data_IF_542654359432
#
_entry.id   IF_542654359432
#
_cell.length_a   1.000
_cell.length_b   1.000
_cell.length_c   1.000
_cell.angle_alpha   90.00
_cell.angle_beta   90.00
_cell.angle_gamma   90.00
#
_symmetry.space_group_name_H-M   'P 1'
#
loop_
_entity.id
_entity.type
_entity.pdbx_description
1 polymer ?
#
# COMPACT_ATOMS: atom_id res chain seq x y z
N UNK A 1 36.10 3.43 15.45
CA UNK A 1 35.46 2.91 14.23
C UNK A 1 36.33 2.24 12.92
N UNK A 2 36.51 0.80 13.12
CA UNK A 2 37.14 -0.13 12.22
C UNK A 2 36.52 0.45 10.34
N UNK A 3 37.31 0.85 9.89
CA UNK A 3 36.87 1.07 8.40
C UNK A 3 36.74 -0.30 8.12
N UNK A 4 35.61 -0.46 8.19
CA UNK A 4 35.32 -1.78 7.45
C UNK A 4 35.71 -1.68 6.05
N UNK A 5 36.72 -2.75 5.35
CA UNK A 5 36.78 -2.73 4.18
C UNK A 5 35.67 -2.99 3.08
N UNK A 6 35.63 -2.18 2.02
CA UNK A 6 34.21 -2.50 1.49
C UNK A 6 34.44 -3.64 0.26
N UNK A 7 33.72 -4.74 0.10
CA UNK A 7 34.44 -5.96 -0.66
C UNK A 7 34.18 -5.46 -1.79
N UNK A 8 35.15 -5.67 -2.92
CA UNK A 8 35.09 -5.29 -4.23
C UNK A 8 34.68 -6.73 -5.12
N UNK A 9 33.48 -6.46 -5.33
CA UNK A 9 32.81 -7.63 -6.11
C UNK A 9 33.30 -7.83 -7.38
N UNK A 10 33.47 -6.55 -7.87
CA UNK A 10 33.92 -6.25 -9.34
C UNK A 10 35.00 -7.09 -9.45
N UNK A 11 36.21 -6.66 -8.78
CA UNK A 11 37.68 -7.86 -8.94
C UNK A 11 37.10 -9.29 -8.95
N UNK A 12 36.37 -9.75 -8.37
CA UNK A 12 36.02 -10.93 -7.62
C UNK A 12 35.22 -11.80 -8.42
N UNK A 13 34.74 -11.58 -9.81
CA UNK A 13 33.85 -11.69 -10.72
C UNK A 13 34.08 -10.94 -12.21
N UNK A 14 35.23 -10.34 -11.94
CA UNK A 14 35.90 -9.72 -13.30
C UNK A 14 35.78 -10.60 -14.97
N UNK A 15 35.80 -11.85 -14.92
CA UNK A 15 36.13 -12.30 -16.08
C UNK A 15 34.71 -13.04 -16.40
N UNK A 16 33.62 -12.66 -15.63
CA UNK A 16 31.86 -12.60 -15.94
C UNK A 16 31.33 -11.28 -16.22
N UNK A 17 32.15 -10.10 -16.40
CA UNK A 17 31.56 -8.97 -16.20
C UNK A 17 31.29 -8.38 -17.75
N UNK A 18 31.33 -9.39 -18.84
CA UNK A 18 30.88 -8.85 -19.98
C UNK A 18 29.41 -9.14 -20.42
N UNK A 19 29.38 -8.23 -21.51
CA UNK A 19 27.56 -8.58 -22.28
C UNK A 19 27.60 -9.59 -22.78
N UNK A 20 28.56 -10.48 -23.52
CA UNK A 20 28.74 -11.58 -23.68
C UNK A 20 28.69 -13.14 -22.53
N UNK A 21 28.63 -12.54 -21.70
CA UNK A 21 28.18 -13.25 -20.66
C UNK A 21 27.49 -13.34 -19.51
N UNK A 22 26.60 -12.45 -19.94
CA UNK A 22 24.95 -11.90 -18.74
C UNK A 22 24.59 -13.68 -18.11
N UNK A 23 24.20 -14.39 -19.15
CA UNK A 23 23.59 -15.90 -18.63
C UNK A 23 24.89 -16.28 -17.45
N UNK A 24 26.27 -16.60 -17.77
CA UNK A 24 27.27 -17.31 -17.17
C UNK A 24 26.96 -16.40 -15.82
N UNK A 25 27.30 -14.99 -15.89
CA UNK A 25 27.52 -14.33 -14.48
C UNK A 25 25.60 -14.68 -13.67
N UNK A 26 24.52 -14.57 -14.23
CA UNK A 26 23.46 -15.10 -13.67
C UNK A 26 23.39 -16.21 -12.97
N UNK A 27 23.98 -17.21 -13.51
CA UNK A 27 24.10 -18.44 -13.21
C UNK A 27 25.05 -18.85 -12.32
N UNK A 28 26.10 -17.88 -11.90
CA UNK A 28 27.61 -17.23 -10.94
C UNK A 28 26.78 -17.02 -9.81
N UNK A 29 25.90 -15.82 -10.07
CA UNK A 29 25.12 -15.65 -9.12
C UNK A 29 24.28 -16.16 -8.04
N UNK A 30 23.44 -17.15 -8.98
CA UNK A 30 22.50 -18.28 -8.33
C UNK A 30 23.38 -19.19 -7.44
N UNK A 31 24.65 -19.47 -7.86
CA UNK A 31 25.28 -20.22 -7.09
C UNK A 31 26.28 -20.42 -6.10
N UNK A 32 26.87 -18.74 -6.25
CA UNK A 32 27.02 -18.41 -4.70
C UNK A 32 26.40 -17.81 -4.05
N UNK A 33 25.20 -17.73 -4.44
CA UNK A 33 23.83 -16.79 -3.56
C UNK A 33 23.65 -17.38 -2.32
N UNK A 34 23.22 -18.95 -1.59
CA UNK A 34 23.31 -19.49 -1.01
C UNK A 34 24.23 -19.28 0.67
N UNK A 35 25.55 -18.96 -0.03
CA UNK A 35 26.59 -18.29 0.73
C UNK A 35 26.55 -16.69 1.36
N UNK A 36 26.28 -16.37 0.48
CA UNK A 36 25.87 -14.87 0.38
C UNK A 36 24.89 -14.75 1.43
N UNK A 37 23.95 -14.96 1.55
CA UNK A 37 22.75 -14.98 1.94
C UNK A 37 22.69 -15.88 3.71
N UNK A 38 23.85 -16.19 3.72
CA UNK A 38 24.14 -16.17 5.09
C UNK A 38 25.15 -15.65 5.93
N UNK A 39 25.30 -14.24 5.06
CA UNK A 39 26.19 -13.30 5.49
C UNK A 39 25.17 -12.20 6.77
N UNK A 40 25.80 -11.49 7.09
CA UNK A 40 25.01 -10.09 8.16
C UNK A 40 24.93 -9.59 6.77
N UNK A 41 23.64 -8.42 6.98
CA UNK A 41 22.82 -7.56 5.96
C UNK A 41 24.48 -6.83 5.21
N UNK A 42 24.93 -5.97 5.74
CA UNK A 42 25.68 -5.13 4.60
C UNK A 42 25.94 -6.14 3.77
N UNK A 43 26.97 -6.63 4.06
CA UNK A 43 27.82 -8.07 2.83
C UNK A 43 26.45 -8.44 1.73
N UNK A 44 25.87 -9.29 2.52
CA UNK A 44 24.29 -9.58 1.44
C UNK A 44 23.87 -8.93 0.89
N UNK A 45 23.58 -7.69 1.50
CA UNK A 45 22.73 -6.45 0.48
C UNK A 45 23.87 -5.98 -0.42
N UNK A 46 25.09 -5.95 -0.27
CA UNK A 46 25.96 -5.33 -1.40
C UNK A 46 26.14 -5.70 -2.06
N UNK A 47 26.62 -7.54 -2.01
CA UNK A 47 26.90 -8.42 -3.00
C UNK A 47 24.98 -8.26 -3.64
N UNK A 48 23.86 -8.54 -2.76
CA UNK A 48 22.62 -8.38 -4.03
C UNK A 48 22.64 -6.88 -5.25
N UNK A 49 22.53 -5.96 -4.33
CA UNK A 49 23.10 -4.96 -5.27
C UNK A 49 24.27 -5.28 -6.02
N UNK A 50 25.06 -5.47 -6.12
CA UNK A 50 26.09 -5.35 -7.33
C UNK A 50 25.70 -6.46 -8.32
N UNK A 51 25.43 -7.76 -7.74
CA UNK A 51 24.07 -8.60 -8.80
C UNK A 51 23.53 -8.28 -10.02
N UNK A 52 22.47 -7.44 -9.23
CA UNK A 52 21.45 -6.52 -10.06
C UNK A 52 21.75 -5.36 -10.73
N UNK A 53 22.63 -4.48 -10.23
CA UNK A 53 23.00 -3.44 -10.82
C UNK A 53 23.55 -4.56 -12.32
N UNK A 54 24.37 -5.12 -12.21
CA UNK A 54 25.25 -5.74 -13.29
C UNK A 54 24.50 -6.18 -14.44
N UNK A 55 23.27 -6.78 -14.29
CA UNK A 55 22.42 -7.35 -15.16
C UNK A 55 21.38 -6.18 -15.32
N UNK A 56 21.05 -5.24 -14.61
CA UNK A 56 20.22 -4.12 -15.11
C UNK A 56 20.99 -3.18 -16.51
N UNK A 57 22.42 -3.37 -16.14
CA UNK A 57 23.16 -2.38 -17.30
C UNK A 57 23.19 -3.67 -18.33
N UNK A 58 22.46 -4.35 -18.50
CA UNK A 58 22.25 -5.78 -19.70
C UNK A 58 21.13 -5.91 -19.66
N UNK A 59 20.16 -5.05 -19.16
CA UNK A 59 18.45 -5.10 -19.18
C UNK A 59 18.18 -6.84 -19.10
N UNK A 60 18.50 -7.28 -18.44
CA UNK A 60 18.16 -8.69 -18.39
C UNK A 60 17.33 -9.06 -17.03
N UNK A 61 15.84 -8.64 -17.50
CA UNK A 61 14.37 -8.33 -16.66
C UNK A 61 13.99 -9.62 -15.57
N UNK A 62 14.24 -10.44 -16.49
CA UNK A 62 14.15 -12.22 -16.02
C UNK A 62 14.86 -12.38 -14.94
N UNK A 63 15.83 -12.59 -14.98
CA UNK A 63 16.65 -12.58 -14.59
C UNK A 63 17.28 -11.57 -13.35
N UNK A 64 16.64 -10.43 -13.19
CA UNK A 64 16.72 -9.51 -12.43
C UNK A 64 15.76 -10.20 -11.30
N UNK A 65 14.64 -10.16 -11.88
CA UNK A 65 13.50 -10.77 -10.81
C UNK A 65 13.43 -12.22 -10.04
N UNK A 66 13.91 -12.77 -10.99
CA UNK A 66 14.52 -14.23 -10.79
C UNK A 66 15.59 -14.31 -9.43
N UNK A 67 16.66 -13.77 -9.64
CA UNK A 67 18.03 -13.76 -8.96
C UNK A 67 17.04 -12.92 -7.24
N UNK A 68 16.83 -12.03 -6.94
CA UNK A 68 16.19 -11.41 -6.63
C UNK A 68 14.99 -11.84 -5.45
N UNK A 69 13.90 -12.53 -6.39
CA UNK A 69 13.32 -13.83 -5.28
C UNK A 69 14.06 -14.52 -4.76
N UNK A 70 14.50 -15.69 -5.54
CA UNK A 70 15.38 -16.36 -5.04
C UNK A 70 16.42 -16.00 -3.19
N UNK A 71 17.23 -14.93 -3.85
CA UNK A 71 18.18 -14.33 -2.37
C UNK A 71 17.20 -14.28 -1.66
N UNK A 72 16.07 -13.56 -1.32
CA UNK A 72 14.97 -12.91 -0.41
C UNK A 72 14.69 -14.16 0.19
N UNK A 73 14.39 -15.17 -0.26
CA UNK A 73 13.63 -16.59 0.06
C UNK A 73 15.18 -17.30 0.93
N UNK A 74 16.21 -16.93 0.20
CA UNK A 74 17.19 -17.57 1.37
C UNK A 74 18.02 -16.99 2.14
N UNK A 75 17.77 -15.52 1.91
CA UNK A 75 18.14 -14.75 3.39
C UNK A 75 17.46 -15.02 4.41
N UNK A 76 15.86 -14.81 3.94
CA UNK A 76 14.74 -15.10 5.10
C UNK A 76 15.01 -16.17 5.68
N UNK A 77 15.09 -17.53 5.21
CA UNK A 77 15.53 -18.92 5.37
C UNK A 77 16.80 -19.04 6.06
N UNK A 78 17.72 -18.28 6.02
CA UNK A 78 18.79 -18.25 6.94
C UNK A 78 18.83 -17.40 8.71
N UNK A 79 18.12 -16.56 8.10
CA UNK A 79 18.02 -15.34 9.02
C UNK A 79 16.51 -15.54 9.62
N UNK A 80 16.24 -16.75 10.92
CA UNK A 80 14.55 -17.25 10.69
C UNK A 80 14.13 -15.93 11.93
N UNK A 81 15.01 -15.29 12.81
CA UNK A 81 14.38 -14.31 13.76
C UNK A 81 14.41 -12.73 13.22
N UNK A 82 14.52 -13.27 11.82
CA UNK A 82 14.33 -11.71 10.86
C UNK A 82 15.05 -10.53 11.27
N UNK A 83 16.05 -10.55 11.87
CA UNK A 83 16.72 -9.29 12.51
C UNK A 83 17.68 -8.50 11.97
N UNK A 84 16.82 -7.33 11.41
CA UNK A 84 17.99 -6.24 10.68
C UNK A 84 18.57 -5.86 11.51
N UNK A 85 20.41 -5.54 11.67
CA UNK A 85 21.38 -4.95 12.24
C UNK A 85 21.08 -3.74 12.24
N UNK A 86 21.02 -2.69 10.92
CA UNK A 86 20.39 -1.73 10.66
C UNK A 86 19.81 -1.02 9.99
N UNK A 87 18.38 -0.84 10.22
CA UNK A 87 16.95 -0.50 9.91
C UNK A 87 16.99 0.38 8.70
N UNK A 88 17.75 1.82 8.73
CA UNK A 88 17.96 2.55 7.61
C UNK A 88 18.76 1.84 6.83
N UNK A 89 19.94 1.25 6.55
CA UNK A 89 20.85 0.66 5.91
C UNK A 89 20.08 -0.33 4.58
N UNK A 90 18.77 -1.26 5.82
CA UNK A 90 18.07 -2.17 4.73
C UNK A 90 16.86 -1.30 4.02
N UNK A 91 16.63 -0.44 4.81
CA UNK A 91 15.66 0.70 3.96
C UNK A 91 15.59 1.20 2.82
N UNK A 92 17.12 1.29 2.53
CA UNK A 92 17.83 2.62 1.70
C UNK A 92 18.67 0.85 0.61
N UNK A 93 18.88 0.22 1.18
CA UNK A 93 19.17 -0.95 -0.01
C UNK A 93 17.99 -1.59 -0.31
N UNK A 94 17.38 -1.70 0.11
CA UNK A 94 15.96 -2.73 -0.31
C UNK A 94 15.47 -1.46 -1.53
N UNK A 95 15.03 -0.20 -1.33
CA UNK A 95 14.88 0.49 -1.93
C UNK A 95 15.25 1.12 -3.42
N UNK A 96 16.57 1.08 -3.43
CA UNK A 96 17.23 0.86 -4.24
C UNK A 96 16.91 -0.27 -5.43
N UNK A 97 17.22 -1.58 -4.80
CA UNK A 97 17.14 -2.61 -5.29
C UNK A 97 15.40 -2.81 -6.16
N UNK A 98 14.47 -2.14 -5.39
CA UNK A 98 13.21 -2.26 -5.54
C UNK A 98 13.34 -1.30 -7.18
N UNK A 99 13.92 -0.42 -7.24
CA UNK A 99 13.50 0.91 -8.46
C UNK A 99 14.70 -0.36 -9.68
N UNK A 100 15.43 -1.28 -9.40
CA UNK A 100 16.22 -1.60 -10.54
C UNK A 100 15.28 -2.60 -11.02
N UNK A 101 14.49 -3.42 -10.55
CA UNK A 101 13.78 -4.14 -10.37
C UNK A 101 12.70 -3.52 -12.04
N UNK A 102 12.25 -4.29 -12.93
CA UNK A 102 11.36 -3.58 -13.94
C UNK A 102 10.23 -3.66 -13.42
N UNK A 103 9.76 -2.87 -13.69
CA UNK A 103 7.89 -2.52 -14.05
C UNK A 103 7.18 -3.52 -14.02
N UNK A 104 7.11 -4.44 -15.38
CA UNK A 104 6.46 -5.43 -15.90
C UNK A 104 6.80 -6.03 -14.92
N UNK A 105 7.44 -6.75 -13.78
CA UNK A 105 7.83 -7.52 -13.66
C UNK A 105 7.21 -7.56 -11.93
N UNK A 106 6.34 -8.64 -11.73
CA UNK A 106 5.61 -9.05 -10.52
C UNK A 106 6.26 -8.90 -9.58
N UNK A 107 6.12 -7.59 -8.76
CA UNK A 107 6.70 -6.92 -7.37
C UNK A 107 5.91 -7.48 -6.33
N UNK A 108 4.92 -8.36 -5.88
CA UNK A 108 4.12 -8.43 -5.13
C UNK A 108 4.66 -9.28 -4.07
N UNK A 109 5.84 -10.53 -4.33
CA UNK A 109 6.08 -11.05 -3.37
C UNK A 109 7.05 -10.04 -2.45
N UNK A 110 7.86 -8.96 -4.01
CA UNK A 110 8.74 -8.36 -3.12
C UNK A 110 8.25 -7.15 -2.11
N UNK A 111 7.44 -6.54 -2.30
CA UNK A 111 6.43 -5.97 -1.27
C UNK A 111 6.26 -6.44 -0.12
N UNK A 112 5.52 -7.90 0.20
CA UNK A 112 5.30 -8.43 0.79
C UNK A 112 6.20 -8.96 1.68
N UNK A 113 7.50 -9.41 1.53
CA UNK A 113 8.70 -9.53 2.17
C UNK A 113 9.14 -8.38 2.91
N UNK A 114 9.16 -7.50 2.19
CA UNK A 114 9.62 -6.14 2.53
C UNK A 114 8.94 -5.72 4.02
N UNK A 115 7.66 -5.62 4.02
CA UNK A 115 6.99 -5.37 4.61
C UNK A 115 6.99 -6.56 5.92
N UNK A 116 7.14 -7.75 5.85
CA UNK A 116 7.25 -8.85 6.86
C UNK A 116 8.31 -8.57 7.50
N UNK A 117 9.80 -7.87 7.02
CA UNK A 117 10.63 -7.88 7.64
C UNK A 117 10.76 -6.54 8.42
N UNK A 118 10.02 -5.48 7.93
CA UNK A 118 10.00 -4.38 8.45
C UNK A 118 8.77 -4.32 9.76
N UNK A 119 8.09 -5.30 9.83
CA UNK A 119 7.74 -5.77 11.09
C UNK A 119 8.17 -6.43 12.08
N UNK A 120 8.82 -7.06 11.46
CA UNK A 120 9.67 -8.40 12.45
C UNK A 120 10.88 -7.48 13.18
N UNK A 121 10.87 -6.15 12.56
CA UNK A 121 12.45 -5.42 13.06
C UNK A 121 11.47 -4.04 13.77
N UNK A 122 10.50 -4.46 13.70
CA UNK A 122 9.80 -2.89 15.05
C UNK A 122 9.89 -1.87 13.68
N UNK A 123 10.21 -1.38 12.79
CA UNK A 123 10.26 -0.35 11.53
C UNK A 123 8.48 -0.32 11.78
N UNK A 124 8.64 1.32 12.11
CA UNK A 124 7.04 1.63 12.41
C UNK A 124 6.40 1.98 10.85
N UNK A 125 5.21 2.29 10.74
CA UNK A 125 4.78 2.73 9.11
C UNK A 125 5.38 4.01 9.20
N UNK A 126 5.55 5.14 10.04
CA UNK A 126 5.90 6.21 10.19
C UNK A 126 7.55 6.72 9.31
N UNK A 127 8.24 5.60 9.51
CA UNK A 127 9.60 5.51 8.90
C UNK A 127 9.24 5.24 7.77
N UNK A 128 8.30 3.56 7.21
CA UNK A 128 8.01 3.81 5.93
C UNK A 128 7.51 4.85 5.06
N UNK A 129 6.16 5.43 5.68
CA UNK A 129 5.98 6.50 4.82
C UNK A 129 7.27 8.13 4.24
N UNK A 130 7.92 7.53 5.51
CA UNK A 130 8.82 9.11 4.97
C UNK A 130 9.65 8.47 4.32
N UNK A 131 9.98 7.33 3.95
CA UNK A 131 10.71 6.98 2.25
C UNK A 131 9.62 7.16 1.47
N UNK A 132 8.42 7.20 1.22
CA UNK A 132 7.94 6.84 0.28
C UNK A 132 7.11 5.43 -0.35
N UNK A 133 8.08 4.97 0.23
CA UNK A 133 7.79 3.48 -0.49
C UNK A 133 6.41 2.79 -0.94
N UNK A 134 5.33 3.09 0.36
CA UNK A 134 3.77 3.10 -0.09
C UNK A 134 3.55 3.69 -1.55
N UNK A 135 3.85 4.70 -1.61
CA UNK A 135 3.28 5.76 -2.68
C UNK A 135 4.24 4.63 -4.36
N UNK A 136 5.56 4.37 -3.84
CA UNK A 136 5.68 3.41 -5.28
C UNK A 136 5.21 2.04 -5.25
N UNK A 137 4.90 1.62 -4.11
CA UNK A 137 4.26 0.57 -4.22
C UNK A 137 2.85 0.55 -5.09
N UNK A 138 2.50 1.64 -4.53
CA UNK A 138 0.70 1.85 -5.56
C UNK A 138 0.96 1.74 -7.12
N UNK A 139 1.96 3.11 -7.32
CA UNK A 139 2.34 3.25 -8.91
C UNK A 139 2.72 2.02 -9.23
N UNK A 140 3.78 1.14 -8.82
CA UNK A 140 3.99 -0.12 -9.14
C UNK A 140 2.51 -0.92 -9.41
N UNK A 141 1.57 -1.36 -8.38
CA UNK A 141 0.45 -2.35 -8.50
C UNK A 141 -0.58 -1.82 -9.75
N UNK A 142 -1.01 -0.03 -9.60
CA UNK A 142 -1.14 0.27 -10.98
C UNK A 142 -1.07 0.07 -12.12
N UNK A 143 0.11 0.05 -12.19
CA UNK A 143 0.94 -0.02 -13.75
C UNK A 143 0.67 -1.27 -14.35
N UNK A 144 0.91 -2.58 -13.33
CA UNK A 144 1.10 -3.77 -13.23
C UNK A 144 -0.78 -4.20 -13.39
N UNK A 145 -1.79 -3.39 -13.03
CA UNK A 145 -3.12 -3.28 -13.15
C UNK A 145 -3.62 -4.59 -12.02
N UNK A 146 -2.74 -4.91 -11.26
CA UNK A 146 -3.04 -5.17 -9.49
C UNK A 146 -3.62 -4.15 -8.91
N UNK A 147 -5.11 -3.54 -9.33
CA UNK A 147 -5.65 -2.54 -8.80
C UNK A 147 -5.86 -1.90 -7.25
N UNK A 148 -6.90 -3.25 -6.60
CA UNK A 148 -6.83 -3.57 -5.28
C UNK A 148 -5.59 -3.38 -4.46
N UNK A 149 -4.36 -4.10 -5.08
CA UNK A 149 -3.10 -3.89 -4.21
C UNK A 149 -2.88 -2.52 -4.27
N UNK A 150 -2.72 -1.71 -5.48
CA UNK A 150 -2.59 -0.81 -5.71
C UNK A 150 -3.50 0.46 -4.91
N UNK A 151 -4.71 0.34 -4.63
CA UNK A 151 -5.54 0.77 -3.99
C UNK A 151 -5.14 0.48 -2.00
N UNK A 152 -5.20 -0.52 -1.89
CA UNK A 152 -4.11 -0.62 -0.53
C UNK A 152 -2.77 0.35 -0.26
N UNK A 153 -1.94 0.45 -0.68
CA UNK A 153 -0.48 0.98 -1.10
C UNK A 153 -0.75 2.50 -1.36
N UNK A 154 -1.78 2.70 -2.06
CA UNK A 154 -2.06 4.45 -2.15
C UNK A 154 -2.57 4.62 -0.66
N UNK A 155 -3.45 3.97 -0.46
CA UNK A 155 -4.02 4.45 0.83
C UNK A 155 -3.49 4.74 1.95
N UNK A 156 -2.60 4.04 2.11
CA UNK A 156 -1.31 3.70 3.39
C UNK A 156 -0.39 5.05 3.08
N UNK A 157 0.03 5.43 1.82
CA UNK A 157 0.89 6.13 1.06
C UNK A 157 0.62 7.61 1.45
N UNK A 158 -0.81 7.85 2.00
CA UNK A 158 -1.45 9.42 2.26
C UNK A 158 -0.92 9.97 1.47
N UNK A 159 -1.04 9.47 0.08
CA UNK A 159 -0.81 10.74 -0.99
C UNK A 159 -2.27 10.85 -2.19
N UNK A 160 -2.40 12.39 -2.19
CA UNK A 160 -4.05 12.49 -2.91
C UNK A 160 -3.86 11.74 -4.12
N UNK A 161 -2.37 12.32 -5.14
CA UNK A 161 -2.08 12.10 -6.78
C UNK A 161 -2.62 10.82 -7.14
N UNK A 162 -1.80 9.55 -6.35
CA UNK A 162 -2.23 8.27 -6.56
C UNK A 162 -3.28 7.77 -5.83
N UNK A 163 -3.53 8.15 -4.98
CA UNK A 163 -5.08 7.70 -4.37
C UNK A 163 -6.15 8.03 -5.71
N UNK A 164 -6.21 9.43 -6.25
CA UNK A 164 -7.45 9.70 -7.11
C UNK A 164 -6.99 8.98 -8.37
N UNK A 165 -6.00 8.31 -8.69
CA UNK A 165 -5.42 7.93 -9.76
C UNK A 165 -5.78 6.01 -9.49
N UNK A 166 -5.82 5.64 -9.07
CA UNK A 166 -6.26 4.52 -8.69
C UNK A 166 -7.38 4.28 -8.19
N UNK A 167 -8.15 5.53 -7.75
CA UNK A 167 -9.78 4.81 -7.36
C UNK A 167 -10.14 5.30 -8.66
N UNK A 168 -9.84 5.98 -9.97
CA UNK A 168 -10.31 6.50 -10.94
C UNK A 168 -10.39 5.03 -11.64
N UNK A 169 -9.14 4.29 -11.81
CA UNK A 169 -8.75 3.29 -12.78
C UNK A 169 -9.82 2.00 -12.08
N UNK A 170 -10.05 2.20 -11.06
CA UNK A 170 -10.83 1.07 -10.41
C UNK A 170 -11.98 1.51 -10.56
N UNK A 171 -12.52 2.66 -11.01
CA UNK A 171 -14.30 3.20 -11.66
C UNK A 171 -14.28 3.00 -12.87
N UNK A 172 -13.30 2.94 -13.51
CA UNK A 172 -13.44 2.83 -15.04
C UNK A 172 -13.07 1.61 -15.55
N UNK A 173 -12.56 0.42 -14.90
CA UNK A 173 -12.22 -0.59 -15.26
C UNK A 173 -13.63 -1.52 -14.79
N UNK A 174 -14.14 -2.63 -16.25
CA UNK A 174 -15.07 -3.60 -16.06
C UNK A 174 -15.09 -4.39 -14.91
N UNK A 175 -13.77 -4.71 -14.93
CA UNK A 175 -13.61 -5.63 -14.05
C UNK A 175 -13.64 -6.12 -13.16
N UNK A 176 -14.37 -5.42 -12.32
CA UNK A 176 -14.78 -5.20 -10.55
C UNK A 176 -17.05 -5.16 -11.18
N UNK A 177 -17.17 -4.79 -12.21
CA UNK A 177 -18.71 -4.75 -12.86
C UNK A 177 -19.73 -3.95 -11.75
N UNK A 178 -19.07 -2.69 -11.28
CA UNK A 178 -20.02 -2.54 -10.53
C UNK A 178 -20.46 -0.75 -10.92
N UNK A 179 -21.89 -1.35 -10.48
CA UNK A 179 -23.36 0.02 -11.11
C UNK A 179 -22.86 1.22 -10.45
N UNK A 180 -23.47 2.14 -11.10
CA UNK A 180 -23.17 3.48 -10.65
C UNK A 180 -23.39 4.07 -9.29
N UNK A 181 -24.12 2.90 -8.74
CA UNK A 181 -24.58 3.44 -6.94
C UNK A 181 -23.38 2.68 -5.94
N UNK A 182 -22.70 1.81 -6.72
CA UNK A 182 -21.84 1.57 -6.25
C UNK A 182 -20.10 1.91 -6.41
N UNK A 183 -20.26 2.49 -7.43
CA UNK A 183 -18.79 3.44 -7.89
C UNK A 183 -18.81 4.59 -6.53
N UNK A 184 -20.00 5.28 -6.33
CA UNK A 184 -20.72 6.24 -5.61
C UNK A 184 -20.06 5.94 -4.25
N UNK A 185 -20.42 4.77 -3.75
CA UNK A 185 -20.74 4.04 -2.49
C UNK A 185 -18.92 3.72 -2.04
N UNK A 186 -18.21 3.58 -3.49
CA UNK A 186 -16.88 2.88 -3.30
C UNK A 186 -16.12 4.36 -2.82
N UNK A 187 -16.47 5.53 -3.93
CA UNK A 187 -16.12 6.60 -3.63
C UNK A 187 -15.94 7.56 -1.97
N UNK A 188 -17.23 7.56 -1.48
CA UNK A 188 -18.04 7.54 0.39
C UNK A 188 -16.73 7.20 1.02
N UNK A 189 -16.30 5.85 0.55
CA UNK A 189 -16.03 4.54 1.85
C UNK A 189 -14.39 5.11 1.51
N UNK A 190 -13.78 5.41 0.44
CA UNK A 190 -12.37 6.17 -0.03
C UNK A 190 -12.32 7.05 1.11
N UNK A 191 -13.06 8.16 0.99
CA UNK A 191 -13.18 9.79 1.70
C UNK A 191 -13.14 9.22 3.43
N UNK A 192 -14.27 8.43 3.59
CA UNK A 192 -14.50 8.58 5.14
C UNK A 192 -12.52 7.77 5.73
N UNK A 193 -12.21 6.64 4.89
CA UNK A 193 -10.98 6.21 5.44
C UNK A 193 -10.21 7.41 5.12
N UNK A 194 -9.98 8.04 3.92
CA UNK A 194 -8.88 9.10 4.60
C UNK A 194 -8.95 10.02 5.60
N UNK A 195 -10.84 10.24 6.31
CA UNK A 195 -10.73 10.98 7.23
C UNK A 195 -10.37 9.97 8.65
N UNK A 196 -10.45 8.83 8.69
CA UNK A 196 -10.21 7.72 9.40
C UNK A 196 -8.54 8.02 9.69
N UNK A 197 -7.52 8.09 8.62
CA UNK A 197 -6.46 8.38 8.55
C UNK A 197 -5.88 10.07 9.15
N UNK A 198 -6.98 10.64 9.45
CA UNK A 198 -6.59 11.69 10.21
C UNK A 198 -7.01 13.17 9.39
N UNK A 199 -6.77 12.97 8.11
CA UNK A 199 -6.26 13.91 6.56
C UNK A 199 -7.62 14.71 6.35
N UNK A 200 -8.23 15.70 7.01
CA UNK A 200 -9.35 16.53 6.87
C UNK A 200 -9.48 17.50 5.54
N UNK A 201 -8.01 17.99 5.25
CA UNK A 201 -8.16 18.24 4.33
C UNK A 201 -7.79 17.70 3.11
N UNK A 202 -7.20 16.37 2.80
CA UNK A 202 -7.03 15.47 2.02
C UNK A 202 -8.55 14.78 1.70
N UNK A 203 -9.30 14.44 2.58
CA UNK A 203 -10.62 14.15 2.31
C UNK A 203 -11.52 14.92 1.67
N UNK A 204 -11.25 16.17 2.16
CA UNK A 204 -12.20 16.92 1.37
C UNK A 204 -11.82 17.59 0.10
N UNK A 205 -10.61 17.74 -0.38
CA UNK A 205 -9.75 17.14 -1.59
C UNK A 205 -10.46 16.42 -2.63
N UNK A 206 -10.38 15.21 -2.30
CA UNK A 206 -10.67 13.56 -2.46
C UNK A 206 -12.49 14.19 -3.00
N UNK A 207 -13.03 14.13 -2.08
CA UNK A 207 -14.37 13.93 -2.30
C UNK A 207 -15.20 15.07 -3.25
N UNK A 208 -14.53 16.39 -3.16
CA UNK A 208 -15.09 17.58 -3.78
C UNK A 208 -14.92 17.28 -5.78
N UNK A 209 -14.47 16.56 -6.42
CA UNK A 209 -15.00 15.84 -7.71
C UNK A 209 -15.62 15.27 -7.69
N UNK A 210 -16.42 14.53 -6.74
CA UNK A 210 -17.65 13.21 -7.11
C UNK A 210 -19.01 14.23 -6.88
N UNK A 211 -18.62 15.04 -5.89
CA UNK A 211 -20.13 16.13 -5.51
C UNK A 211 -20.53 16.96 -6.49
N UNK A 212 -21.76 16.89 -7.41
CA UNK A 212 -22.31 17.78 -7.94
C UNK A 212 -22.53 18.76 -7.32
N UNK A 213 -21.87 20.16 -6.71
CA UNK A 213 -22.14 21.35 -5.52
C UNK A 213 -22.91 22.36 -6.65
N UNK A 214 -23.12 21.85 -7.83
CA UNK A 214 -23.53 23.03 -8.66
C UNK A 214 -25.67 22.82 -8.83
N UNK A 215 -25.53 21.25 -8.83
CA UNK A 215 -27.11 21.14 -9.27
C UNK A 215 -27.17 20.47 -7.92
N UNK A 216 -28.76 20.47 -7.93
CA UNK A 216 -28.99 20.51 -6.02
C UNK A 216 -28.60 19.12 -5.78
N UNK A 217 -27.81 19.11 -4.44
CA UNK A 217 -27.71 18.15 -3.42
C UNK A 217 -28.37 16.73 -4.00
N UNK A 218 -29.45 17.05 -4.30
CA UNK A 218 -30.57 15.78 -4.32
C UNK A 218 -30.30 14.51 -5.42
N UNK A 219 -29.46 14.93 -6.59
CA UNK A 219 -28.82 14.32 -7.31
C UNK A 219 -27.74 13.84 -7.20
N UNK A 220 -27.29 13.75 -6.16
CA UNK A 220 -25.80 12.57 -5.75
C UNK A 220 -26.23 11.68 -4.77
N UNK A 221 -25.60 10.61 -4.35
CA UNK A 221 -25.73 9.40 -3.93
C UNK A 221 -25.57 9.79 -2.47
N UNK A 222 -26.46 9.43 -1.82
CA UNK A 222 -26.45 10.16 0.06
C UNK A 222 -25.49 9.67 0.50
N UNK A 223 -24.96 9.01 0.21
CA UNK A 223 -23.37 8.90 1.29
C UNK A 223 -22.59 9.07 0.45
N UNK A 224 -22.11 10.01 -0.36
CA UNK A 224 -21.37 10.67 -0.69
C UNK A 224 -21.51 11.85 -0.35
N UNK A 225 -22.77 13.03 -0.38
CA UNK A 225 -23.48 14.00 0.18
C UNK A 225 -22.97 13.57 2.09
N UNK A 226 -23.21 12.41 2.50
CA UNK A 226 -22.94 12.40 4.28
C UNK A 226 -21.13 12.87 4.14
N UNK A 227 -20.60 12.00 3.30
CA UNK A 227 -19.01 12.02 3.18
C UNK A 227 -18.71 13.42 3.27
N UNK A 228 -18.84 13.87 2.40
CA UNK A 228 -18.64 15.66 2.09
C UNK A 228 -19.03 16.53 3.54
N UNK A 229 -20.53 16.47 3.52
CA UNK A 229 -20.85 16.89 4.63
C UNK A 229 -20.00 16.75 5.77
N UNK A 230 -19.45 15.72 6.25
CA UNK A 230 -18.41 14.88 7.25
C UNK A 230 -17.09 15.75 7.41
N UNK A 231 -16.54 15.81 6.04
CA UNK A 231 -15.64 17.19 5.58
C UNK A 231 -15.99 18.18 5.81
N UNK A 232 -16.41 19.00 5.69
CA UNK A 232 -16.87 20.32 6.40
C UNK A 232 -17.37 20.22 7.33
N UNK A 233 -18.02 19.59 8.57
CA UNK A 233 -18.22 19.65 9.57
C UNK A 233 -16.52 19.71 10.16
N UNK A 234 -16.08 19.14 10.11
CA UNK A 234 -14.87 17.86 10.63
C UNK A 234 -13.28 19.35 10.08
N UNK A 235 -13.57 20.05 9.50
CA UNK A 235 -12.88 21.41 8.88
C UNK A 235 -13.14 22.80 9.70
N UNK A 236 -14.57 22.48 10.29
CA UNK A 236 -14.96 23.74 11.33
C UNK A 236 -14.89 23.57 12.90
N UNK A 237 -14.07 24.27 13.41
CA UNK A 237 -13.00 23.92 14.93
C UNK A 237 -14.43 24.35 15.97
N UNK A 238 -16.07 24.37 15.52
CA UNK A 238 -17.07 25.33 16.05
C UNK A 238 -17.84 23.89 16.23
N UNK A 239 -17.51 22.57 15.58
CA UNK A 239 -19.04 22.03 15.27
C UNK A 239 -18.64 20.85 16.66
N UNK A 240 -20.41 20.45 17.24
CA UNK A 240 -20.11 19.53 18.20
C UNK A 240 -20.71 18.50 17.96
N UNK A 241 -20.06 17.50 18.97
CA UNK A 241 -20.87 16.10 18.83
C UNK A 241 -22.59 15.79 18.36
N UNK A 242 -23.22 16.61 18.54
CA UNK A 242 -24.53 17.16 18.62
C UNK A 242 -25.05 17.49 17.33
N UNK A 243 -24.58 18.47 16.54
CA UNK A 243 -24.31 18.57 15.08
C UNK A 243 -24.03 17.24 13.73
N UNK A 244 -22.62 16.74 14.17
CA UNK A 244 -22.53 15.73 14.04
C UNK A 244 -23.21 14.73 13.69
N UNK A 245 -23.84 14.12 14.73
CA UNK A 245 -24.63 12.97 15.18
C UNK A 245 -25.81 13.13 14.64
N UNK A 246 -26.19 14.87 14.34
CA UNK A 246 -27.52 14.89 13.49
C UNK A 246 -27.28 14.75 12.02
N UNK A 247 -26.41 14.81 11.54
CA UNK A 247 -25.87 14.64 9.63
C UNK A 247 -25.98 13.43 9.49
N UNK A 248 -25.03 12.66 10.76
CA UNK A 248 -25.60 11.02 10.53
C UNK A 248 -26.29 10.33 10.89
N UNK A 249 -27.06 10.74 11.27
CA UNK A 249 -28.63 10.36 11.81
C UNK A 249 -29.63 10.71 10.58
N UNK A 250 -29.72 11.91 9.69
CA UNK A 250 -29.97 11.76 8.58
C UNK A 250 -29.96 10.99 7.32
N UNK A 251 -28.48 10.16 7.58
CA UNK A 251 -28.20 9.26 6.72
C UNK A 251 -28.28 7.83 6.82
N UNK A 252 -28.63 7.76 8.06
CA UNK A 252 -29.07 6.27 8.96
C UNK A 252 -29.48 4.97 7.95
N UNK A 253 -30.72 5.04 7.69
CA UNK A 253 -31.11 4.72 6.57
C UNK A 253 -30.32 4.07 5.12
N UNK A 254 -29.53 4.65 5.03
CA UNK A 254 -28.64 5.00 3.69
C UNK A 254 -27.54 3.81 4.36
N UNK A 255 -26.62 4.09 5.60
CA UNK A 255 -25.54 3.34 5.87
C UNK A 255 -26.34 2.00 6.76
N UNK A 256 -26.88 1.80 7.19
CA UNK A 256 -27.65 0.52 7.40
C UNK A 256 -27.96 -0.34 6.06
N UNK A 257 -28.21 -0.14 5.05
CA UNK A 257 -28.79 -0.61 3.81
C UNK A 257 -27.18 -1.22 3.18
N UNK A 258 -26.01 -1.10 3.53
CA UNK A 258 -24.71 -0.88 3.07
C UNK A 258 -23.85 -1.92 3.37
N UNK A 259 -23.22 -1.58 4.84
CA UNK A 259 -22.54 -2.46 5.28
C UNK A 259 -22.06 -2.20 6.64
N UNK A 260 -21.91 -2.81 7.94
CA UNK A 260 -21.64 -2.41 9.07
C UNK A 260 -19.97 -1.51 8.90
N UNK A 261 -19.04 -1.86 7.89
CA UNK A 261 -17.72 -1.04 7.92
C UNK A 261 -18.10 0.57 7.57
N UNK A 262 -18.81 0.76 7.07
CA UNK A 262 -19.54 2.53 7.38
C UNK A 262 -19.56 2.86 8.61
N UNK A 263 -20.49 2.26 9.43
CA UNK A 263 -20.82 2.42 11.16
C UNK A 263 -19.74 2.45 11.83
N UNK A 264 -18.24 1.49 11.33
CA UNK A 264 -17.02 1.77 11.80
C UNK A 264 -16.16 2.64 11.76
N UNK A 265 -16.29 2.99 10.48
CA UNK A 265 -15.59 4.25 9.75
C UNK A 265 -16.12 5.84 10.85
N UNK A 266 -17.61 5.98 10.85
CA UNK A 266 -18.16 7.07 11.22
C UNK A 266 -17.64 6.58 12.77
N UNK A 267 -17.70 5.96 13.44
CA UNK A 267 -17.49 5.61 15.13
C UNK A 267 -15.87 6.22 15.81
N UNK A 268 -15.07 5.46 14.16
CA UNK A 268 -13.67 6.13 14.48
C UNK A 268 -13.50 7.19 14.48
N UNK A 269 -14.00 7.58 13.05
CA UNK A 269 -13.93 9.68 13.25
C UNK A 269 -14.28 10.38 14.21
N UNK A 270 -15.73 9.90 14.57
CA UNK A 270 -16.56 10.27 15.99
C UNK A 270 -15.27 10.13 17.30
N UNK A 271 -15.23 9.37 17.38
CA UNK A 271 -14.60 8.77 18.38
C UNK A 271 -13.11 9.82 18.47
N UNK A 272 -12.36 9.76 17.28
CA UNK A 272 -11.15 11.13 17.35
C UNK A 272 -11.14 12.20 17.59
N UNK A 273 -12.42 12.82 16.98
CA UNK A 273 -12.94 13.88 17.31
C UNK A 273 -13.37 14.63 18.51
N UNK A 274 -14.15 13.77 18.96
CA UNK A 274 -15.28 14.12 20.25
C UNK A 274 -15.14 13.12 21.00
N UNK A 275 -14.13 12.41 20.83
CA UNK A 275 -14.30 10.73 22.33
C UNK A 275 -15.66 10.19 22.66
N UNK A 276 -16.53 10.37 21.60
CA UNK A 276 -17.96 9.50 21.53
C UNK A 276 -17.70 8.30 20.40
N UNK A 277 -19.25 7.92 20.64
CA UNK A 277 -19.66 7.12 19.59
C UNK A 277 -21.14 7.41 19.58
N UNK A 278 -21.32 7.34 17.73
CA UNK A 278 -22.51 7.42 16.85
C UNK A 278 -23.20 5.93 16.91
N UNK A 279 -22.86 4.79 16.51
CA UNK A 279 -23.33 3.64 16.63
C UNK A 279 -22.20 2.80 17.94
N UNK A 280 -22.82 2.92 18.90
CA UNK A 280 -22.45 2.11 20.04
C UNK A 280 -22.46 0.70 20.16
N UNK A 281 -23.49 0.31 19.44
CA UNK A 281 -23.80 -1.07 19.36
C UNK A 281 -22.72 -1.72 17.85
N UNK A 282 -22.20 -0.78 16.97
CA UNK A 282 -21.24 -1.41 16.27
C UNK A 282 -20.07 -1.75 16.50
N UNK A 283 -19.57 -2.74 17.12
CA UNK A 283 -18.69 -3.04 18.43
C UNK A 283 -17.26 -2.44 17.93
N UNK A 284 -16.59 -1.98 19.68
CA UNK A 284 -15.24 -1.70 19.31
C UNK A 284 -14.77 -1.41 18.30
N UNK A 285 -14.33 0.12 18.21
CA UNK A 285 -14.13 1.08 16.99
C UNK A 285 -12.59 0.87 17.40
N UNK A 286 -11.54 0.33 18.07
CA UNK A 286 -10.08 0.00 18.38
C UNK A 286 -9.72 -0.76 17.75
N UNK A 287 -10.36 -2.30 17.65
CA UNK A 287 -10.20 -3.30 17.51
C UNK A 287 -10.30 -3.66 16.07
N UNK A 288 -9.37 -3.56 15.48
CA UNK A 288 -9.12 -4.08 13.53
C UNK A 288 -9.62 -3.57 12.46
N UNK A 289 -9.33 -1.94 12.94
CA UNK A 289 -9.23 -0.93 11.30
C UNK A 289 -8.32 -1.79 10.24
N UNK A 290 -8.60 -3.19 9.90
CA UNK A 290 -7.82 -4.00 8.73
C UNK A 290 -8.32 -3.71 7.70
N UNK A 291 -7.86 -3.02 6.12
CA UNK A 291 -7.46 -2.87 5.14
C UNK A 291 -8.46 -4.21 4.83
N UNK A 292 -7.69 -5.38 5.37
CA UNK A 292 -8.44 -6.56 5.04
C UNK A 292 -9.79 -6.89 4.80
N UNK A 293 -10.56 -5.88 5.52
CA UNK A 293 -12.09 -5.91 5.88
C UNK A 293 -12.95 -5.08 4.12
N UNK A 294 -12.15 -4.57 3.45
CA UNK A 294 -12.77 -4.19 2.36
C UNK A 294 -12.35 -4.81 1.60
N UNK A 295 -11.07 -5.95 0.95
CA UNK A 295 -10.86 -7.07 0.40
C UNK A 295 -11.69 -7.60 0.65
N UNK A 296 -12.67 -8.01 2.04
CA UNK A 296 -13.03 -9.23 2.00
C UNK A 296 -14.60 -8.76 1.53
N UNK A 297 -15.00 -7.45 1.04
CA UNK A 297 -15.62 -7.11 0.67
C UNK A 297 -15.63 -7.51 -0.95
N UNK A 298 -14.79 -6.71 -1.78
CA UNK A 298 -14.45 -7.18 -2.74
C UNK A 298 -13.88 -8.85 -3.37
N UNK A 299 -13.53 -9.50 -2.07
CA UNK A 299 -13.68 -11.18 -2.00
C UNK A 299 -15.18 -11.44 -1.95
N UNK A 300 -16.15 -10.82 -1.64
CA UNK A 300 -17.26 -11.26 -1.56
C UNK A 300 -18.18 -10.88 -3.00
N UNK A 301 -17.64 -9.83 -3.53
CA UNK A 301 -18.00 -9.78 -4.73
C UNK A 301 -17.52 -10.70 -5.88
N UNK A 302 -16.57 -10.86 -5.38
CA UNK A 302 -15.33 -11.99 -6.25
C UNK A 302 -16.00 -13.45 -6.08
N UNK A 303 -16.50 -13.88 -5.16
CA UNK A 303 -17.25 -15.45 -4.89
C UNK A 303 -18.72 -14.95 -5.14
N UNK A 304 -19.27 -13.55 -5.13
CA UNK A 304 -20.46 -13.91 -5.91
C UNK A 304 -19.99 -14.26 -7.46
N UNK A 305 -19.00 -13.89 -7.99
CA UNK A 305 -19.13 -14.13 -9.52
C UNK A 305 -18.19 -15.24 -9.82
N UNK A 306 -17.92 -16.30 -8.81
CA UNK A 306 -17.47 -17.63 -8.99
C UNK A 306 -18.39 -18.64 -8.44
N UNK A 307 -19.66 -18.30 -8.60
CA UNK A 307 -21.00 -19.39 -8.26
C UNK A 307 -22.05 -18.86 -9.71
N UNK A 308 -21.54 -19.55 -10.81
CA UNK A 308 -22.03 -19.96 -11.50
C UNK A 308 -21.13 -20.14 -12.51
#
# INVERSE_FOLDING_TARGET
MEGKKEIDFSKKFNSLMGENNTYEFFLKMQYVMPKYSKKKDPIFFSFLIFAIEHLAKYKEDESISSLFIQSMQLYLKNHPDKKIENPSYFMNTYHKIYKMIPVKSDKSLFKYNYLELCDANGISEDDILKENIYYEFAVDSRENKFLLEGYKFAMKSMKLDIINDVVKDILETDKYKMDEKEKKIFVARTCLEILVNKDKKMALDFILPFINAKDNYETNEPLCNMAYFICLLLNDKNVTFEKFKEIINMYKPNIEKVDILLKKYINKISFDNYNQLVFPEANNPLSGFNIMGMMKLVGNLSNLMRGN
#
